data_IF_534723465973
#
_entry.id   IF_534723465973
#
_cell.length_a   1.000
_cell.length_b   1.000
_cell.length_c   1.000
_cell.angle_alpha   90.00
_cell.angle_beta   90.00
_cell.angle_gamma   90.00
#
_symmetry.space_group_name_H-M   'P 1'
#
loop_
_entity.id
_entity.type
_entity.pdbx_description
1 polymer ?
#
# COMPACT_ATOMS: atom_id res chain seq x y z
N UNK A 1 -6.80 41.14 0.70
CA UNK A 1 -5.82 39.69 0.92
C UNK A 1 -6.76 39.31 2.16
N UNK A 2 -7.11 37.91 2.59
CA UNK A 2 -7.98 37.18 3.38
C UNK A 2 -6.83 37.50 4.24
N UNK A 3 -7.66 37.75 6.24
CA UNK A 3 -7.40 37.62 7.37
C UNK A 3 -6.86 35.93 7.41
N UNK A 4 -6.25 36.40 8.82
CA UNK A 4 -6.45 35.15 9.94
C UNK A 4 -7.68 34.67 10.36
N UNK A 5 -8.23 35.88 10.97
CA UNK A 5 -9.55 35.18 11.32
C UNK A 5 -10.50 34.99 10.22
N UNK A 6 -10.50 35.53 8.60
CA UNK A 6 -11.22 34.90 7.96
C UNK A 6 -11.19 33.84 7.66
N UNK A 7 -9.68 33.44 7.77
CA UNK A 7 -9.60 31.39 7.44
C UNK A 7 -10.23 31.10 8.31
N UNK A 8 -10.31 31.61 9.34
CA UNK A 8 -10.31 30.58 11.29
C UNK A 8 -11.90 30.62 10.75
N UNK A 9 -12.68 31.49 10.48
CA UNK A 9 -14.18 31.26 10.25
C UNK A 9 -14.50 30.42 8.70
N UNK A 10 -13.89 30.29 7.58
CA UNK A 10 -14.22 29.66 6.72
C UNK A 10 -14.05 28.11 7.43
N UNK A 11 -12.96 27.83 8.35
CA UNK A 11 -13.09 26.51 8.29
C UNK A 11 -14.22 25.92 9.57
N UNK A 12 -14.54 26.90 10.21
CA UNK A 12 -16.03 26.60 11.17
C UNK A 12 -16.98 26.30 10.16
N UNK A 13 -16.99 27.31 9.35
CA UNK A 13 -17.98 26.88 8.19
C UNK A 13 -18.36 25.46 7.53
N UNK A 14 -16.66 25.00 7.07
CA UNK A 14 -17.11 23.63 6.55
C UNK A 14 -17.14 22.94 7.97
N UNK A 15 -16.88 23.08 8.59
CA UNK A 15 -16.89 21.69 10.00
C UNK A 15 -18.88 21.96 9.95
N UNK A 16 -19.11 22.99 10.47
CA UNK A 16 -20.50 22.81 10.55
C UNK A 16 -21.29 21.29 9.76
N UNK A 17 -20.73 21.38 8.36
CA UNK A 17 -21.47 20.06 7.74
C UNK A 17 -21.41 18.69 8.32
N UNK A 18 -20.50 18.93 9.52
CA UNK A 18 -19.98 17.56 9.91
C UNK A 18 -21.29 17.41 11.08
N UNK A 19 -21.67 15.71 11.36
CA UNK A 19 -21.87 15.48 12.81
C UNK A 19 -20.92 16.03 14.09
N UNK A 20 -21.56 16.33 15.05
CA UNK A 20 -21.01 17.33 16.07
C UNK A 20 -19.45 15.83 16.62
N UNK A 21 -19.99 14.73 16.89
CA UNK A 21 -18.60 13.78 16.56
C UNK A 21 -17.72 13.87 15.88
N UNK A 22 -17.50 14.52 14.52
CA UNK A 22 -16.58 13.75 13.33
C UNK A 22 -16.09 15.89 12.78
N UNK A 23 -16.99 16.91 13.35
CA UNK A 23 -17.05 17.96 13.62
C UNK A 23 -15.59 18.22 14.89
N UNK A 24 -15.50 17.69 16.03
CA UNK A 24 -14.92 17.79 16.82
C UNK A 24 -13.34 16.87 16.56
N UNK A 25 -13.56 16.12 15.79
CA UNK A 25 -12.22 15.37 15.46
C UNK A 25 -11.73 16.43 14.56
N UNK A 26 -12.17 16.51 13.48
CA UNK A 26 -11.77 17.65 12.46
C UNK A 26 -11.17 18.66 12.53
N UNK A 27 -12.02 19.06 13.28
CA UNK A 27 -11.11 20.78 13.94
C UNK A 27 -10.03 20.25 14.45
N UNK A 28 -9.04 19.10 15.10
CA UNK A 28 -7.90 18.99 15.08
C UNK A 28 -7.08 18.50 14.57
N UNK A 29 -7.47 18.86 13.09
CA UNK A 29 -6.81 18.54 11.92
C UNK A 29 -6.58 20.13 10.73
N UNK A 30 -7.70 21.19 11.35
CA UNK A 30 -7.67 22.06 10.45
C UNK A 30 -6.99 23.85 11.59
N UNK A 31 -6.17 23.79 10.94
CA UNK A 31 -5.60 25.35 11.38
C UNK A 31 -5.09 26.25 10.47
N UNK A 32 -4.76 27.34 10.47
CA UNK A 32 -4.57 28.66 9.97
C UNK A 32 -2.91 28.75 10.32
N UNK A 33 -2.11 28.82 9.60
CA UNK A 33 -0.57 29.20 9.65
C UNK A 33 -0.80 30.58 10.26
N UNK A 34 0.07 30.61 11.64
CA UNK A 34 0.36 32.57 12.10
C UNK A 34 2.08 32.85 12.02
N UNK A 35 2.18 33.82 11.34
CA UNK A 35 3.53 34.42 11.54
C UNK A 35 4.54 34.50 12.85
N UNK A 36 5.67 33.87 12.90
CA UNK A 36 6.44 33.54 14.38
C UNK A 36 6.00 32.53 15.22
N UNK A 37 4.88 31.39 14.94
CA UNK A 37 4.89 30.27 15.29
C UNK A 37 5.45 28.90 14.68
N UNK A 38 6.01 28.24 15.66
CA UNK A 38 7.07 27.13 15.27
C UNK A 38 6.27 25.96 14.72
N UNK A 39 4.83 25.83 14.97
CA UNK A 39 4.15 24.87 14.08
C UNK A 39 2.69 25.09 13.75
N UNK A 40 1.85 24.56 12.70
CA UNK A 40 0.93 24.96 12.64
C UNK A 40 -0.33 24.10 13.60
N UNK A 41 0.15 23.89 14.95
CA UNK A 41 -0.99 23.32 15.72
C UNK A 41 -1.95 22.07 15.56
N UNK A 42 -1.58 21.15 13.94
CA UNK A 42 -2.89 20.30 13.56
C UNK A 42 -2.27 19.04 14.23
N UNK A 43 -3.17 17.88 14.33
CA UNK A 43 -3.25 16.74 15.00
C UNK A 43 -2.62 16.36 13.61
N UNK A 44 -2.03 15.37 13.34
CA UNK A 44 -1.53 14.44 12.19
C UNK A 44 -1.15 12.80 12.86
N UNK A 45 -1.02 11.88 11.63
CA UNK A 45 -1.11 10.48 11.92
C UNK A 45 -1.84 9.51 12.36
N UNK A 46 -3.59 10.29 12.59
CA UNK A 46 -4.49 9.36 13.45
C UNK A 46 -5.10 8.80 11.98
N UNK A 47 -6.26 8.04 12.61
CA UNK A 47 -6.93 7.33 12.25
C UNK A 47 -8.04 8.18 11.46
N UNK A 48 -8.48 8.29 9.96
CA UNK A 48 -9.42 8.75 9.22
C UNK A 48 -11.08 8.72 9.98
N UNK A 49 -11.59 9.43 9.47
CA UNK A 49 -13.61 9.60 9.93
C UNK A 49 -14.26 8.60 9.02
N UNK A 50 -14.47 7.60 9.12
CA UNK A 50 -15.54 6.75 8.05
C UNK A 50 -16.52 7.75 7.96
N UNK A 51 -16.57 7.61 6.45
CA UNK A 51 -17.70 8.14 5.48
C UNK A 51 -16.93 9.42 5.42
N UNK A 52 -15.86 10.19 5.08
CA UNK A 52 -15.58 11.32 5.14
C UNK A 52 -14.96 11.31 3.49
N UNK A 53 -14.88 10.63 2.66
CA UNK A 53 -14.15 10.63 1.08
C UNK A 53 -12.57 11.07 1.43
N UNK A 54 -11.96 10.07 2.28
CA UNK A 54 -10.21 10.88 2.76
C UNK A 54 -9.68 10.05 1.41
N UNK A 55 -8.68 11.04 1.66
CA UNK A 55 -7.64 10.97 0.09
C UNK A 55 -6.32 9.61 0.61
N UNK A 56 -6.68 9.12 1.84
CA UNK A 56 -5.55 7.91 1.91
C UNK A 56 -5.74 6.81 0.98
N UNK A 57 -4.75 6.22 1.04
CA UNK A 57 -4.43 4.61 0.88
C UNK A 57 -3.57 4.18 2.01
N UNK A 58 -3.51 2.80 1.59
CA UNK A 58 -3.28 1.54 2.86
C UNK A 58 -1.68 1.60 3.16
N UNK A 59 -1.34 0.71 3.75
CA UNK A 59 -0.03 0.20 4.05
C UNK A 59 0.60 -0.34 2.60
N UNK A 60 -0.10 -1.41 2.20
CA UNK A 60 0.32 -1.97 0.72
C UNK A 60 0.58 -1.01 0.24
N UNK A 61 -0.21 0.33 -0.71
CA UNK A 61 0.20 0.89 -1.35
C UNK A 61 1.71 1.99 -1.10
N UNK A 62 1.56 1.80 -0.04
CA UNK A 62 3.30 2.55 0.88
C UNK A 62 4.07 1.55 0.78
N UNK A 63 4.19 0.05 0.74
CA UNK A 63 5.35 -0.40 0.61
C UNK A 63 5.57 -1.26 -0.77
N UNK A 64 4.73 -2.09 -1.36
CA UNK A 64 4.83 -2.65 -2.94
C UNK A 64 4.28 -1.10 -3.57
N UNK A 65 3.62 -0.86 -3.66
CA UNK A 65 2.93 0.74 -4.34
C UNK A 65 4.45 1.80 -4.84
N UNK A 66 5.27 2.25 -3.61
CA UNK A 66 6.37 3.21 -3.40
C UNK A 66 7.59 2.77 -2.99
N UNK A 67 7.76 1.88 -2.20
CA UNK A 67 9.40 1.39 -1.86
C UNK A 67 9.68 0.01 -2.82
N UNK A 68 9.01 -0.53 -2.49
CA UNK A 68 9.63 -2.26 -3.17
C UNK A 68 9.09 -2.31 -4.78
N UNK A 69 8.00 -1.64 -5.55
CA UNK A 69 7.78 -1.55 -6.54
C UNK A 69 8.66 -1.56 -7.64
N UNK A 70 9.31 -0.39 -6.97
CA UNK A 70 10.10 0.50 -8.29
C UNK A 70 11.80 -0.38 -8.50
N UNK A 71 12.19 -1.11 -7.27
CA UNK A 71 13.11 -2.21 -7.40
C UNK A 71 13.52 -2.66 -8.54
N UNK A 72 13.55 -2.35 -9.69
CA UNK A 72 13.55 -2.81 -11.02
C UNK A 72 14.13 -4.49 -11.43
N UNK A 73 14.91 -5.12 -10.85
CA UNK A 73 15.26 -6.32 -10.92
C UNK A 73 15.05 -7.36 -9.83
N UNK A 74 13.61 -6.99 -9.15
CA UNK A 74 13.08 -7.75 -8.22
C UNK A 74 11.62 -8.13 -8.89
N UNK A 75 11.26 -9.11 -8.58
CA UNK A 75 9.74 -9.22 -8.71
C UNK A 75 9.04 -9.16 -7.29
N UNK A 76 7.89 -8.52 -7.79
CA UNK A 76 7.00 -8.07 -6.36
C UNK A 76 5.88 -9.11 -6.15
N UNK A 77 5.49 -9.90 -5.73
CA UNK A 77 4.17 -10.46 -5.45
C UNK A 77 3.50 -10.01 -4.86
N UNK A 78 2.14 -9.13 -5.40
CA UNK A 78 0.78 -9.12 -4.12
C UNK A 78 0.18 -10.27 -4.09
N UNK A 79 0.24 -10.62 -2.84
CA UNK A 79 0.09 -11.57 -2.01
C UNK A 79 -1.04 -11.68 -1.44
N UNK A 80 -2.53 -11.83 -2.25
CA UNK A 80 -3.83 -11.99 -1.93
C UNK A 80 -4.75 -11.86 -3.04
N UNK A 81 -5.69 -11.93 -2.80
CA UNK A 81 -6.70 -11.32 -4.04
C UNK A 81 -6.54 -10.50 -5.47
N UNK A 82 -6.83 -10.73 -6.92
CA UNK A 82 -6.64 -10.06 -7.66
C UNK A 82 -6.41 -8.26 -7.53
N UNK A 83 -7.14 -7.46 -6.88
CA UNK A 83 -7.92 -6.51 -6.77
C UNK A 83 -6.15 -4.93 -6.52
N UNK A 84 -5.75 -5.53 -5.52
CA UNK A 84 -4.40 -4.56 -5.11
C UNK A 84 -3.58 -4.29 -5.76
N UNK A 85 -3.03 -5.45 -6.02
CA UNK A 85 -1.93 -5.90 -7.30
C UNK A 85 -2.65 -5.05 -8.92
N UNK A 86 -3.90 -5.35 -9.18
CA UNK A 86 -4.06 -4.61 -10.94
C UNK A 86 -4.32 -2.90 -10.34
N UNK A 87 -5.27 -2.39 -9.56
CA UNK A 87 -5.21 -1.24 -9.45
C UNK A 87 -4.16 -0.71 -9.33
N UNK A 88 -2.83 -1.06 -8.94
CA UNK A 88 -1.33 -0.59 -8.46
C UNK A 88 -0.58 -0.77 -9.52
N UNK A 89 -0.86 -1.39 -10.14
CA UNK A 89 -0.47 -1.85 -11.90
C UNK A 89 -0.30 -0.62 -12.63
N UNK A 90 1.23 -0.10 -12.74
CA UNK A 90 1.52 0.84 -13.42
C UNK A 90 1.28 1.89 -13.58
N UNK A 91 0.41 2.78 -12.38
CA UNK A 91 -0.62 3.79 -11.88
C UNK A 91 0.70 4.73 -11.54
N UNK A 92 1.93 4.01 -11.09
CA UNK A 92 2.75 4.97 -10.24
C UNK A 92 3.89 5.02 -11.68
N UNK A 93 4.62 6.34 -11.75
CA UNK A 93 6.02 6.83 -13.28
C UNK A 93 6.76 6.19 -12.18
N UNK A 94 7.10 5.09 -11.41
CA UNK A 94 8.50 5.14 -11.33
C UNK A 94 9.25 4.68 -12.06
N UNK A 95 10.36 5.41 -13.12
CA UNK A 95 10.70 4.78 -14.24
C UNK A 95 11.91 4.54 -14.12
N UNK A 96 12.32 3.48 -14.92
CA UNK A 96 13.77 2.58 -15.12
C UNK A 96 13.90 2.44 -16.30
N UNK A 97 15.48 1.71 -16.57
CA UNK A 97 15.86 1.09 -17.76
C UNK A 97 16.46 0.12 -17.43
N UNK A 98 15.57 -1.38 -18.37
CA UNK A 98 15.65 -2.66 -18.42
C UNK A 98 14.54 -2.91 -20.00
N UNK A 99 14.59 -4.46 -19.72
CA UNK A 99 13.90 -5.17 -20.85
C UNK A 99 12.56 -5.80 -19.83
N UNK A 100 11.48 -5.05 -19.83
CA UNK A 100 10.46 -5.53 -18.96
C UNK A 100 10.18 -7.12 -19.23
N UNK A 101 9.80 -7.90 -18.50
CA UNK A 101 9.57 -9.22 -18.30
C UNK A 101 10.97 -10.20 -18.71
N UNK A 102 12.07 -9.61 -18.67
CA UNK A 102 13.69 -10.30 -18.93
C UNK A 102 14.32 -10.16 -17.48
N UNK A 103 14.70 -8.69 -17.72
CA UNK A 103 15.91 -8.48 -16.83
C UNK A 103 15.08 -7.29 -15.62
N UNK A 104 13.93 -6.41 -16.12
CA UNK A 104 13.35 -5.90 -15.35
C UNK A 104 12.12 -6.08 -15.06
N UNK A 105 11.26 -5.57 -14.13
CA UNK A 105 9.71 -5.88 -13.89
C UNK A 105 8.99 -5.24 -13.40
N UNK A 106 9.05 -4.14 -13.30
CA UNK A 106 8.95 -2.46 -12.33
C UNK A 106 7.02 -2.24 -13.28
N UNK A 107 6.94 -2.82 -13.87
CA UNK A 107 5.98 -2.12 -14.41
C UNK A 107 4.70 -3.92 -15.26
N UNK A 108 5.25 -4.44 -14.22
CA UNK A 108 4.74 -6.20 -13.99
C UNK A 108 3.49 -6.50 -12.77
N UNK A 109 2.50 -7.39 -12.95
CA UNK A 109 1.64 -7.39 -12.36
C UNK A 109 1.87 -8.68 -11.67
N UNK A 110 2.34 -9.13 -10.39
CA UNK A 110 2.45 -10.38 -10.48
C UNK A 110 1.81 -10.56 -8.95
N UNK A 111 0.84 -11.76 -8.74
CA UNK A 111 -0.16 -11.89 -7.72
C UNK A 111 -0.54 -13.43 -7.72
N UNK A 112 -0.57 -13.75 -6.68
CA UNK A 112 -1.06 -14.96 -5.72
C UNK A 112 -2.69 -15.15 -6.44
N UNK A 113 -3.54 -14.22 -6.87
CA UNK A 113 -4.80 -14.29 -7.47
C UNK A 113 -5.68 -15.38 -6.47
N UNK A 114 -5.92 -14.86 -5.07
CA UNK A 114 -6.64 -15.34 -4.22
C UNK A 114 -8.34 -15.87 -4.10
N UNK A 115 -8.45 -17.67 -4.47
CA UNK A 115 -9.66 -17.53 -4.35
C UNK A 115 -10.14 -17.91 -3.10
N UNK A 116 -11.83 -18.69 -3.18
CA UNK A 116 -12.27 -18.81 -1.95
C UNK A 116 -11.52 -19.96 -1.42
N UNK A 117 -11.18 -20.99 -1.97
CA UNK A 117 -10.42 -22.23 -1.38
C UNK A 117 -9.07 -21.89 -1.01
N UNK A 118 -8.62 -20.64 -0.88
CA UNK A 118 -7.10 -20.06 -0.61
C UNK A 118 -7.66 -19.31 0.84
N UNK A 119 -8.17 -18.54 1.07
CA UNK A 119 -8.88 -18.37 2.33
C UNK A 119 -9.18 -19.24 2.77
N UNK A 120 -10.18 -20.17 2.86
CA UNK A 120 -10.47 -21.37 4.19
C UNK A 120 -9.20 -22.33 4.13
N UNK A 121 -8.37 -22.74 3.16
CA UNK A 121 -7.14 -23.46 3.59
C UNK A 121 -5.84 -22.87 3.73
N UNK A 122 -5.89 -21.69 3.68
CA UNK A 122 -4.47 -21.09 3.76
C UNK A 122 -3.66 -20.77 2.58
N UNK A 123 -2.75 -19.91 2.11
CA UNK A 123 -2.32 -19.33 0.67
C UNK A 123 -0.93 -19.44 0.79
N UNK A 124 0.11 -20.19 1.78
CA UNK A 124 1.03 -20.92 2.02
C UNK A 124 1.81 -21.72 0.81
N UNK A 125 1.02 -23.07 0.56
CA UNK A 125 0.84 -23.81 -0.22
C UNK A 125 1.26 -23.10 -1.55
N UNK A 126 0.48 -22.27 -2.03
CA UNK A 126 0.33 -21.54 -3.24
C UNK A 126 1.15 -20.95 -3.43
N UNK A 127 1.93 -19.92 -2.59
CA UNK A 127 3.00 -19.17 -2.52
C UNK A 127 4.06 -19.73 -2.93
N UNK A 128 4.59 -21.14 -2.39
CA UNK A 128 5.41 -21.65 -2.47
C UNK A 128 5.71 -22.47 -3.91
N UNK A 129 4.25 -22.63 -4.38
CA UNK A 129 5.03 -23.51 -5.87
C UNK A 129 4.58 -22.66 -6.83
N UNK A 130 4.26 -20.61 -6.50
CA UNK A 130 4.21 -19.48 -7.35
C UNK A 130 5.80 -19.05 -7.16
N UNK A 131 6.62 -19.11 -6.20
CA UNK A 131 7.80 -18.68 -6.46
C UNK A 131 8.62 -19.65 -7.08
N UNK A 132 8.45 -21.10 -6.88
CA UNK A 132 9.07 -22.00 -7.74
C UNK A 132 8.46 -21.85 -9.40
N UNK A 133 7.11 -21.58 -9.64
CA UNK A 133 7.38 -20.98 -11.16
C UNK A 133 7.72 -19.60 -11.50
N UNK A 134 7.98 -18.63 -10.62
CA UNK A 134 8.68 -17.66 -11.05
C UNK A 134 9.63 -17.85 -11.21
N UNK A 135 10.79 -18.32 -11.08
CA UNK A 135 12.04 -18.76 -11.21
C UNK A 135 12.44 -19.63 -12.50
N UNK A 136 11.28 -20.22 -12.67
CA UNK A 136 11.33 -20.97 -13.73
C UNK A 136 11.17 -20.70 -15.37
N UNK A 137 9.88 -19.18 -15.27
CA UNK A 137 9.63 -18.19 -16.34
C UNK A 137 10.12 -17.01 -15.80
N UNK A 138 10.99 -16.68 -15.22
CA UNK A 138 11.61 -15.38 -14.83
C UNK A 138 13.04 -15.70 -14.50
N UNK A 139 13.99 -16.81 -14.79
CA UNK A 139 15.02 -16.78 -14.02
C UNK A 139 16.55 -15.67 -13.81
N UNK A 140 16.04 -14.49 -14.62
CA UNK A 140 17.06 -13.21 -14.57
C UNK A 140 16.43 -12.19 -13.56
N UNK A 141 15.60 -13.06 -12.60
CA UNK A 141 15.47 -12.18 -11.28
C UNK A 141 16.27 -12.09 -10.77
N UNK A 142 16.42 -10.91 -9.93
CA UNK A 142 17.66 -11.13 -8.80
C UNK A 142 17.16 -11.01 -7.45
N UNK A 143 15.90 -11.64 -6.81
CA UNK A 143 15.05 -12.00 -5.58
C UNK A 143 14.21 -11.04 -5.69
N UNK A 144 12.54 -11.75 -4.90
CA UNK A 144 11.67 -11.94 -4.93
C UNK A 144 10.92 -10.93 -3.52
N UNK A 145 10.13 -10.54 -3.80
CA UNK A 145 9.36 -9.52 -2.39
C UNK A 145 7.38 -10.22 -2.30
N UNK A 146 7.37 -10.75 -0.77
CA UNK A 146 6.43 -11.28 -0.57
C UNK A 146 5.47 -9.48 -0.36
N UNK A 147 4.49 -9.00 -0.82
CA UNK A 147 3.65 -8.18 -0.44
C UNK A 147 2.35 -8.24 0.10
N UNK A 148 1.91 -8.98 1.53
CA UNK A 148 0.99 -8.93 2.01
C UNK A 148 -0.43 -8.11 1.52
N UNK A 149 -1.26 -8.46 1.19
CA UNK A 149 -2.63 -7.89 1.14
C UNK A 149 -3.44 -8.39 2.39
N UNK A 150 -4.49 -7.66 2.35
CA UNK A 150 -5.41 -7.80 3.57
C UNK A 150 -5.56 -8.69 3.97
N UNK A 151 -6.22 -10.15 3.39
CA UNK A 151 -6.36 -11.48 4.11
C UNK A 151 -5.28 -12.30 4.32
N UNK A 152 -3.82 -12.05 4.52
CA UNK A 152 -2.77 -13.13 4.52
C UNK A 152 -2.47 -13.16 6.38
N UNK A 153 -2.89 -12.06 6.83
CA UNK A 153 -2.67 -11.10 8.28
C UNK A 153 -3.78 -11.82 8.43
N UNK A 154 -4.98 -12.13 8.27
CA UNK A 154 -6.60 -12.47 9.03
C UNK A 154 -6.61 -13.90 9.43
N UNK A 155 -6.03 -14.79 7.82
CA UNK A 155 -6.22 -15.81 8.18
C UNK A 155 -4.74 -16.62 8.52
N UNK A 156 -4.02 -15.95 8.85
CA UNK A 156 -3.04 -16.36 9.38
C UNK A 156 -1.91 -17.46 8.58
N UNK A 157 -1.51 -17.06 7.98
CA UNK A 157 -0.44 -17.43 6.72
C UNK A 157 0.62 -17.07 7.40
N UNK A 158 1.31 -17.93 7.34
CA UNK A 158 3.59 -18.39 7.62
C UNK A 158 4.33 -18.02 6.45
N UNK A 159 4.16 -16.14 5.78
CA UNK A 159 4.77 -15.83 4.44
C UNK A 159 6.53 -15.78 5.09
N UNK A 160 6.67 -15.74 6.03
CA UNK A 160 8.21 -15.75 6.51
C UNK A 160 8.77 -16.93 6.98
N UNK A 161 8.04 -18.33 7.33
CA UNK A 161 8.20 -19.60 6.87
C UNK A 161 8.44 -20.12 5.49
N UNK A 162 7.80 -19.52 4.64
CA UNK A 162 7.67 -20.02 3.12
C UNK A 162 8.61 -19.15 2.53
N UNK A 163 9.07 -18.31 2.67
CA UNK A 163 10.36 -17.24 2.40
C UNK A 163 11.56 -17.52 2.87
N UNK A 164 11.95 -18.40 4.02
CA UNK A 164 12.92 -18.78 4.82
C UNK A 164 13.20 -19.71 4.30
N UNK A 165 12.25 -21.16 3.58
CA UNK A 165 11.88 -22.72 3.01
C UNK A 165 12.77 -21.94 1.93
N UNK A 166 11.63 -21.52 0.62
CA UNK A 166 11.93 -21.36 -0.68
C UNK A 166 13.23 -20.61 -1.15
N UNK A 167 14.11 -19.53 -0.30
CA UNK A 167 14.93 -18.66 -0.41
C UNK A 167 16.01 -19.43 0.02
N UNK A 168 16.36 -20.62 0.48
CA UNK A 168 16.93 -22.11 0.43
C UNK A 168 17.34 -22.80 -0.57
N UNK A 169 15.97 -23.61 -1.02
CA UNK A 169 15.89 -24.04 -2.12
C UNK A 169 16.33 -23.48 -3.44
N UNK A 170 16.01 -22.32 -3.78
CA UNK A 170 16.23 -21.50 -4.62
C UNK A 170 17.73 -21.11 -4.82
N UNK A 171 18.44 -20.79 -4.01
CA UNK A 171 19.61 -19.98 -3.49
C UNK A 171 19.79 -18.72 -3.73
#
# INVERSE_FOLDING_TARGET
MTTVDDKKQIIQEVLEAYPEKSAKRRAKHLNVTEEGKSDCGVKSNIKSLPGVMTTRGCAFAGAKGVVWGPVKDMIHISHGPVGCGYYSWSGRRNYYIGNTGVDAFGTMHFTSDFQERDIVFGGDKKLAKLITEIEDLFPLNKGITIESECPIGLIGDDIEAVAKKSGKDIG
#
